data_IF_974626134102
#
_entry.id   IF_974626134102
#
_cell.length_a   1.000
_cell.length_b   1.000
_cell.length_c   1.000
_cell.angle_alpha   90.00
_cell.angle_beta   90.00
_cell.angle_gamma   90.00
#
_symmetry.space_group_name_H-M   'P 1'
#
loop_
_entity.id
_entity.type
_entity.pdbx_description
1 polymer ?
#
# COMPACT_ATOMS: atom_id res chain seq x y z
N UNK A 1 -19.57 8.75 -2.23
CA UNK A 1 -19.80 8.17 -0.96
C UNK A 1 -18.47 8.14 -0.64
N UNK A 2 -17.72 9.18 0.39
CA UNK A 2 -16.33 8.99 0.32
C UNK A 2 -15.34 7.86 0.93
N UNK A 3 -14.65 7.35 0.38
CA UNK A 3 -14.40 6.18 0.67
C UNK A 3 -13.70 6.16 2.24
N UNK A 4 -14.24 5.87 2.64
CA UNK A 4 -13.88 6.08 4.44
C UNK A 4 -11.95 5.23 4.71
N UNK A 5 -11.72 5.72 5.68
CA UNK A 5 -10.39 5.25 6.01
C UNK A 5 -9.90 3.98 5.86
N UNK A 6 -10.89 3.39 6.33
CA UNK A 6 -10.72 2.18 6.30
C UNK A 6 -10.95 1.34 4.33
N UNK A 7 -11.83 1.71 3.85
CA UNK A 7 -11.51 1.16 2.59
C UNK A 7 -10.67 1.61 1.42
N UNK A 8 -9.73 2.81 1.85
CA UNK A 8 -8.45 2.93 1.29
C UNK A 8 -7.50 1.89 2.37
N UNK A 9 -7.58 1.71 3.35
CA UNK A 9 -6.77 1.00 4.19
C UNK A 9 -6.74 -0.33 3.71
N UNK A 10 -8.01 -0.79 3.43
CA UNK A 10 -8.29 -2.28 2.72
C UNK A 10 -7.94 -2.21 1.49
N UNK A 11 -8.08 -1.29 0.54
CA UNK A 11 -7.34 -1.39 -0.76
C UNK A 11 -6.19 -1.56 -0.49
N UNK A 12 -5.07 -0.64 0.15
CA UNK A 12 -3.97 -0.68 0.06
C UNK A 12 -3.73 -1.93 0.29
N UNK A 13 -4.00 -2.92 1.07
CA UNK A 13 -3.66 -3.69 1.93
C UNK A 13 -3.40 -4.62 0.52
N UNK A 14 -4.91 -5.14 0.35
CA UNK A 14 -4.63 -5.69 -1.32
C UNK A 14 -3.63 -5.16 -2.04
N UNK A 15 -3.65 -4.29 -2.34
CA UNK A 15 -2.39 -3.79 -3.66
C UNK A 15 -1.16 -4.12 -3.07
N UNK A 16 -0.47 -4.07 -1.66
CA UNK A 16 0.38 -4.71 -1.47
C UNK A 16 0.31 -6.63 -1.11
N UNK A 17 -0.55 -6.91 -0.84
CA UNK A 17 -0.38 -8.18 -1.05
C UNK A 17 -0.44 -8.88 -1.96
N UNK A 18 -0.93 -8.22 -3.73
CA UNK A 18 -0.86 -8.47 -4.71
C UNK A 18 0.95 -8.28 -4.94
N UNK A 19 1.71 -7.41 -3.95
CA UNK A 19 2.87 -7.01 -4.70
C UNK A 19 4.12 -7.70 -4.44
N UNK A 20 5.19 -7.34 -4.96
CA UNK A 20 6.59 -8.58 -5.10
C UNK A 20 6.72 -8.43 -4.09
N UNK A 21 6.73 -7.16 -3.15
CA UNK A 21 7.55 -7.47 -1.81
C UNK A 21 6.75 -8.02 -0.46
N UNK A 22 5.68 -8.20 -1.34
CA UNK A 22 5.12 -9.57 0.14
C UNK A 22 5.16 -10.53 -0.34
N UNK A 23 4.75 -10.50 -1.75
CA UNK A 23 5.01 -12.02 -2.63
C UNK A 23 6.42 -12.84 -2.21
N UNK A 24 7.19 -12.01 -2.85
CA UNK A 24 8.22 -12.39 -3.17
C UNK A 24 9.15 -12.09 -1.87
N UNK A 25 9.62 -10.92 -1.29
CA UNK A 25 10.13 -10.60 -0.22
C UNK A 25 9.83 -10.78 1.03
N UNK A 26 8.18 -11.38 1.44
CA UNK A 26 7.41 -11.58 2.24
C UNK A 26 7.48 -10.28 3.49
N UNK A 27 7.79 -9.16 2.98
CA UNK A 27 8.19 -8.10 3.84
C UNK A 27 6.82 -7.96 4.58
N UNK A 28 6.24 -7.36 6.02
CA UNK A 28 5.64 -6.67 6.47
C UNK A 28 4.89 -5.36 5.19
N UNK A 29 3.44 -5.17 5.35
CA UNK A 29 3.03 -3.71 4.73
C UNK A 29 3.39 -2.61 4.95
N UNK A 30 3.70 -2.68 6.23
CA UNK A 30 5.28 -1.32 6.75
C UNK A 30 6.05 -1.30 5.99
N UNK A 31 6.81 -2.50 5.67
CA UNK A 31 8.10 -2.21 5.19
C UNK A 31 7.94 -1.81 3.49
N UNK A 32 7.07 -2.52 2.87
CA UNK A 32 6.99 -2.00 1.45
C UNK A 32 6.64 -0.50 1.27
N UNK A 33 6.18 -0.52 2.57
CA UNK A 33 5.66 1.18 2.53
C UNK A 33 6.47 2.25 3.09
N UNK A 34 7.52 1.87 3.06
CA UNK A 34 9.01 2.34 3.58
C UNK A 34 10.09 2.73 2.33
N UNK A 35 10.75 3.65 2.43
CA UNK A 35 11.62 3.91 1.65
C UNK A 35 12.59 2.52 1.88
N UNK A 36 13.11 2.13 0.53
CA UNK A 36 12.94 2.39 -0.64
C UNK A 36 11.72 1.45 -1.70
N UNK A 37 11.45 0.76 -0.77
CA UNK A 37 10.84 -0.37 -1.17
C UNK A 37 9.10 0.08 -2.12
N UNK A 38 8.39 1.60 -1.13
CA UNK A 38 7.74 2.42 -1.53
C UNK A 38 8.00 2.60 -3.23
N UNK A 39 9.01 3.21 -3.54
CA UNK A 39 9.32 3.12 -5.03
C UNK A 39 9.21 2.43 -6.46
N UNK A 40 9.18 1.06 -5.36
CA UNK A 40 9.44 -0.68 -6.11
C UNK A 40 7.85 -0.68 -6.16
N UNK A 41 6.63 -0.32 -5.72
CA UNK A 41 5.39 -0.15 -5.19
C UNK A 41 4.91 -0.12 -6.61
N UNK A 42 3.81 -0.35 -7.14
CA UNK A 42 2.95 0.26 -8.38
C UNK A 42 2.43 1.60 -7.66
N UNK A 43 2.05 1.91 -9.08
CA UNK A 43 1.84 3.74 -8.72
C UNK A 43 0.16 3.89 -8.06
N UNK A 44 -0.19 2.55 -8.01
CA UNK A 44 -1.39 2.51 -7.91
C UNK A 44 -1.41 2.24 -5.89
N UNK A 45 -0.77 1.49 -5.41
CA UNK A 45 -0.52 1.59 -3.89
C UNK A 45 -0.09 2.75 -3.63
N UNK A 46 0.83 3.47 -4.14
CA UNK A 46 1.75 4.83 -3.28
C UNK A 46 0.69 5.79 -3.29
N UNK A 47 -0.51 5.90 -4.69
CA UNK A 47 -1.38 6.42 -4.30
C UNK A 47 -2.85 6.67 -3.33
N UNK A 48 -2.85 5.17 -2.96
CA UNK A 48 -3.65 4.41 -1.85
C UNK A 48 -3.03 5.03 -0.28
N UNK A 49 -1.52 4.97 -0.71
CA UNK A 49 -0.87 5.25 0.76
C UNK A 49 -1.10 7.09 1.15
N UNK A 50 -0.99 8.10 -0.04
CA UNK A 50 -1.40 8.88 -0.02
C UNK A 50 -2.55 9.65 0.37
N UNK A 51 -3.75 8.53 -0.09
CA UNK A 51 -4.83 8.85 0.49
C UNK A 51 -5.25 8.46 1.70
N UNK A 52 -4.70 7.65 1.94
CA UNK A 52 -5.03 6.68 3.56
C UNK A 52 -3.98 7.82 4.73
N UNK A 53 -3.33 8.48 4.56
CA UNK A 53 -2.43 9.41 4.99
C UNK A 53 -2.90 10.81 5.00
N UNK A 54 -4.01 11.09 4.46
CA UNK A 54 -4.17 12.17 4.21
C UNK A 54 -6.04 11.84 4.87
N UNK A 55 -6.53 11.16 5.48
CA UNK A 55 -7.93 10.57 5.96
C UNK A 55 -7.91 10.91 7.64
#
# INVERSE_FOLDING_TARGET
>A
MPASCQDIRNALAQCLQESDCIMVQRHSPRECLSDPHVDQLPMRCQQLRKGFSEC
#
